data_IF_078090468085
#
_entry.id   IF_078090468085
#
_cell.length_a   1.000
_cell.length_b   1.000
_cell.length_c   1.000
_cell.angle_alpha   90.00
_cell.angle_beta   90.00
_cell.angle_gamma   90.00
#
_symmetry.space_group_name_H-M   'P 1'
#
loop_
_entity.id
_entity.type
_entity.pdbx_description
1 polymer ?
#
# COMPACT_ATOMS: atom_id res chain seq x y z
N UNK A 1 22.99 10.73 -4.29
CA UNK A 1 21.79 10.11 -4.04
C UNK A 1 20.49 10.68 -3.47
N UNK A 2 19.62 9.94 -4.05
CA UNK A 2 18.12 10.26 -3.90
C UNK A 2 17.09 9.63 -2.53
N UNK A 3 16.49 10.31 -1.80
CA UNK A 3 16.28 9.60 -0.95
C UNK A 3 14.39 9.75 -0.58
N UNK A 4 14.13 8.32 -0.46
CA UNK A 4 12.41 8.16 -0.12
C UNK A 4 12.32 7.95 0.95
N UNK A 5 11.51 8.52 1.56
CA UNK A 5 10.39 8.20 2.91
C UNK A 5 9.45 7.61 3.10
N UNK A 6 9.26 6.13 3.40
CA UNK A 6 8.02 5.80 3.50
C UNK A 6 7.12 5.85 4.51
N UNK A 7 5.96 6.39 4.55
CA UNK A 7 4.98 6.93 5.00
C UNK A 7 3.66 5.93 5.17
N UNK A 8 4.18 5.20 6.57
CA UNK A 8 3.13 3.77 6.87
C UNK A 8 2.59 4.06 8.42
N UNK A 9 1.44 3.22 8.41
CA UNK A 9 0.24 3.13 9.58
C UNK A 9 0.11 1.26 9.36
N UNK A 10 1.05 0.96 10.73
CA UNK A 10 0.37 -0.46 10.79
C UNK A 10 -0.67 -1.10 10.85
N UNK A 11 -1.94 -0.25 10.97
CA UNK A 11 -3.68 -0.72 10.84
C UNK A 11 -3.36 -1.64 11.61
N UNK A 12 -4.31 -3.17 10.71
CA UNK A 12 -4.87 -4.30 11.57
C UNK A 12 -3.09 -5.11 12.00
N UNK A 13 -2.57 -5.11 11.49
CA UNK A 13 -0.87 -5.84 11.58
C UNK A 13 0.11 -5.31 12.51
N UNK A 14 -0.87 -3.76 13.27
CA UNK A 14 -0.12 -3.24 14.69
C UNK A 14 -0.49 -4.34 15.74
N UNK A 15 0.18 -4.06 16.63
CA UNK A 15 0.56 -4.81 18.20
C UNK A 15 -0.21 -3.51 19.46
N UNK A 16 -1.77 -3.57 19.82
CA UNK A 16 -1.94 -2.67 20.74
C UNK A 16 -1.09 -2.66 21.96
N UNK A 17 -0.47 -3.27 22.94
CA UNK A 17 0.70 -3.47 23.90
C UNK A 17 1.64 -2.57 23.36
N UNK A 18 1.86 -2.65 22.09
CA UNK A 18 3.08 -2.22 22.06
C UNK A 18 3.01 -0.32 21.52
N UNK A 19 1.42 -0.18 20.94
CA UNK A 19 1.11 1.15 20.54
C UNK A 19 0.81 1.82 21.92
N UNK A 20 0.13 1.02 23.14
CA UNK A 20 -0.30 1.92 23.98
C UNK A 20 -1.96 2.36 23.60
N UNK A 21 -2.59 1.31 22.95
CA UNK A 21 -4.06 1.81 22.37
C UNK A 21 -4.30 0.91 21.35
N UNK A 22 -5.92 1.01 21.41
CA UNK A 22 -6.10 -0.24 20.22
C UNK A 22 -5.56 -0.12 18.81
N UNK A 23 -5.48 -0.95 18.17
CA UNK A 23 -5.35 -0.94 16.80
C UNK A 23 -6.32 -0.35 15.88
N UNK A 24 -6.30 -0.07 15.16
CA UNK A 24 -7.91 0.42 13.88
C UNK A 24 -7.81 -0.27 12.68
N UNK A 25 -8.07 -0.28 11.77
CA UNK A 25 -8.30 -0.58 11.06
C UNK A 25 -9.73 -0.77 9.84
N UNK A 26 -9.41 -0.67 8.64
CA UNK A 26 -11.21 -0.53 8.17
C UNK A 26 -12.61 -1.28 8.57
N UNK A 27 -12.30 -1.94 8.79
CA UNK A 27 -13.28 -3.25 9.60
C UNK A 27 -12.57 -4.11 10.63
N UNK A 28 -13.74 -4.46 11.31
CA UNK A 28 -13.11 -5.19 13.01
C UNK A 28 -12.74 -6.96 12.38
N UNK A 29 -11.76 -6.95 11.43
CA UNK A 29 -11.50 -7.96 11.06
C UNK A 29 -9.98 -8.50 11.57
N UNK A 30 -9.71 -9.67 12.43
CA UNK A 30 -8.74 -10.20 12.41
C UNK A 30 -8.16 -10.86 11.31
N UNK A 31 -7.01 -10.46 10.89
CA UNK A 31 -5.97 -10.76 9.84
C UNK A 31 -5.08 -12.07 10.06
N UNK A 32 -4.36 -12.00 10.96
CA UNK A 32 -3.90 -13.76 11.46
C UNK A 32 -4.49 -14.55 12.74
N UNK A 33 -4.36 -15.75 13.42
CA UNK A 33 -4.68 -16.28 14.47
C UNK A 33 -3.53 -15.69 15.30
N UNK A 34 -4.21 -15.52 16.52
CA UNK A 34 -3.50 -14.94 18.08
C UNK A 34 -3.28 -13.38 17.61
N UNK A 35 -3.68 -13.03 16.82
CA UNK A 35 -3.49 -11.31 16.71
C UNK A 35 -4.58 -10.20 17.53
N UNK A 36 -4.61 -9.13 17.81
CA UNK A 36 -5.68 -8.13 18.19
C UNK A 36 -6.36 -7.85 17.21
N UNK A 37 -7.84 -8.13 17.79
CA UNK A 37 -9.27 -7.84 16.64
C UNK A 37 -8.78 -6.10 16.48
N UNK A 38 -8.54 -5.48 15.30
CA UNK A 38 -8.71 -4.00 15.29
C UNK A 38 -9.96 -3.46 15.19
N UNK A 39 -9.92 -1.77 16.09
CA UNK A 39 -11.44 -1.11 15.80
C UNK A 39 -11.57 -0.68 14.40
N UNK A 40 -12.80 -0.60 14.13
CA UNK A 40 -13.14 -0.35 12.92
C UNK A 40 -13.11 1.32 13.40
N UNK A 41 -11.92 2.18 11.92
CA UNK A 41 -12.25 3.54 12.26
C UNK A 41 -13.60 4.08 11.98
N UNK A 42 -13.58 5.35 12.56
CA UNK A 42 -15.13 6.23 11.76
C UNK A 42 -14.31 7.36 10.82
N UNK A 43 -15.86 7.61 10.11
CA UNK A 43 -15.87 8.55 9.10
C UNK A 43 -14.56 9.56 9.55
N UNK A 44 -14.69 10.16 10.89
CA UNK A 44 -13.73 11.80 11.30
C UNK A 44 -12.11 11.05 11.88
N UNK A 45 -11.86 9.75 11.92
CA UNK A 45 -10.59 9.25 12.16
C UNK A 45 -10.23 9.22 10.76
N UNK A 46 -10.77 8.39 9.61
CA UNK A 46 -10.37 8.45 8.53
C UNK A 46 -9.75 10.01 7.99
N UNK A 47 -10.84 10.72 8.13
CA UNK A 47 -10.45 12.35 7.56
C UNK A 47 -9.09 12.89 8.47
N UNK A 48 -8.80 12.55 9.47
CA UNK A 48 -7.92 12.81 10.30
C UNK A 48 -6.42 12.09 9.87
N UNK A 49 -6.83 11.08 9.97
CA UNK A 49 -5.51 10.23 9.41
C UNK A 49 -5.20 10.93 7.46
N UNK A 50 -5.99 11.25 6.55
CA UNK A 50 -5.21 11.68 5.54
C UNK A 50 -4.21 12.99 5.92
N UNK A 51 -5.41 13.98 6.81
CA UNK A 51 -4.24 15.18 7.29
C UNK A 51 -3.06 14.72 7.98
N UNK A 52 -2.83 13.63 8.72
CA UNK A 52 -1.54 13.01 9.30
C UNK A 52 -0.43 12.45 8.00
N UNK A 53 -0.93 12.00 6.74
CA UNK A 53 -0.34 11.61 5.58
C UNK A 53 0.37 12.83 4.78
N UNK A 54 -0.44 13.76 4.56
CA UNK A 54 -0.17 14.86 3.93
C UNK A 54 0.93 15.94 5.18
N UNK A 55 1.20 15.98 6.25
CA UNK A 55 1.76 16.26 7.28
C UNK A 55 3.13 15.49 7.46
N UNK A 56 2.89 14.15 7.50
CA UNK A 56 3.78 13.76 7.33
C UNK A 56 5.23 13.96 5.92
N UNK A 57 4.19 14.20 4.85
CA UNK A 57 4.77 14.55 3.51
C UNK A 57 5.57 15.58 3.13
N UNK A 58 4.88 16.76 4.08
CA UNK A 58 5.29 18.13 4.18
C UNK A 58 6.67 18.09 5.13
N UNK A 59 6.53 17.47 6.33
CA UNK A 59 7.65 16.95 6.97
C UNK A 59 9.41 16.74 6.19
N UNK A 60 8.52 15.13 5.35
CA UNK A 60 9.72 14.77 4.77
C UNK A 60 10.10 15.96 3.63
N UNK A 61 9.66 16.85 3.04
CA UNK A 61 10.11 17.57 1.96
C UNK A 61 10.69 18.90 2.49
N UNK A 62 10.09 18.89 3.83
CA UNK A 62 10.51 20.33 4.64
C UNK A 62 12.53 19.71 5.23
N UNK A 63 12.35 18.49 5.36
CA UNK A 63 13.73 17.60 5.55
C UNK A 63 14.90 17.41 4.80
N UNK A 64 14.35 17.85 3.56
CA UNK A 64 15.27 17.45 2.44
C UNK A 64 15.11 15.98 1.36
N UNK A 65 14.12 15.27 1.91
CA UNK A 65 13.95 13.87 0.76
C UNK A 65 13.39 14.21 -0.41
N UNK A 66 13.44 13.43 -1.46
CA UNK A 66 13.40 13.82 -3.02
C UNK A 66 12.13 12.90 -3.01
N UNK A 67 11.85 11.84 -2.14
CA UNK A 67 10.17 11.53 -2.56
C UNK A 67 9.78 10.64 -1.26
N UNK A 68 8.15 10.70 -1.03
CA UNK A 68 7.73 10.19 -0.04
C UNK A 68 6.82 8.93 -0.97
N UNK A 69 6.92 7.86 -0.02
CA UNK A 69 5.98 6.18 -0.34
C UNK A 69 4.90 6.15 0.04
N UNK A 70 4.33 6.36 0.01
CA UNK A 70 2.73 5.62 1.15
C UNK A 70 2.59 4.30 0.65
N UNK A 71 2.82 3.73 1.63
CA UNK A 71 2.57 2.11 2.00
C UNK A 71 1.05 1.56 2.34
N UNK A 72 0.46 1.08 1.01
CA UNK A 72 -0.68 0.60 0.63
C UNK A 72 -0.56 -0.72 0.43
N UNK A 73 0.49 -1.76 0.73
CA UNK A 73 0.54 -3.04 0.60
C UNK A 73 0.58 -3.78 2.09
N UNK A 74 0.67 -5.36 2.07
CA UNK A 74 1.47 -5.76 3.61
C UNK A 74 0.16 -6.34 4.28
N UNK A 75 -0.90 -6.27 3.64
CA UNK A 75 -2.47 -5.90 4.97
C UNK A 75 -2.56 -4.62 6.20
N UNK A 76 -1.35 -3.53 5.91
CA UNK A 76 -1.01 -2.68 6.43
C UNK A 76 -2.55 -1.44 6.35
N UNK A 77 -2.72 -0.50 7.18
CA UNK A 77 -4.05 0.38 6.79
C UNK A 77 -4.80 0.45 5.54
N UNK A 78 -3.46 1.14 4.88
CA UNK A 78 -4.37 1.34 3.09
C UNK A 78 -4.77 -0.01 2.68
N UNK A 79 -3.86 -0.55 2.77
CA UNK A 79 -4.45 -2.29 2.25
C UNK A 79 -5.32 -2.84 2.55
N UNK A 80 -5.83 -2.34 4.21
CA UNK A 80 -6.94 -3.04 4.63
C UNK A 80 -8.35 -2.24 4.11
N UNK A 81 -8.16 -1.25 3.77
CA UNK A 81 -9.30 -0.76 2.90
C UNK A 81 -9.45 -0.99 1.68
N UNK A 82 -8.33 -1.47 0.89
CA UNK A 82 -8.31 -2.11 -1.03
C UNK A 82 -8.51 -3.01 -0.70
N UNK A 83 -8.24 -4.00 0.33
CA UNK A 83 -9.08 -5.47 -0.13
C UNK A 83 -10.50 -5.80 0.41
N UNK A 84 -10.82 -6.31 -0.45
CA UNK A 84 -12.22 -6.65 0.11
C UNK A 84 -12.32 -7.91 1.22
N UNK A 85 -11.41 -8.71 0.93
CA UNK A 85 -11.20 -9.39 2.39
C UNK A 85 -11.26 -8.65 3.77
N UNK A 86 -10.48 -7.80 3.94
CA UNK A 86 -10.52 -6.53 5.21
C UNK A 86 -11.43 -5.74 5.29
N UNK A 87 -11.88 -5.50 4.13
CA UNK A 87 -12.68 -3.67 4.54
C UNK A 87 -14.45 -4.12 4.01
N UNK A 88 -15.09 -4.80 4.95
CA UNK A 88 -16.72 -4.83 5.38
C UNK A 88 -17.10 -3.93 5.50
N UNK A 89 -16.94 -2.92 5.25
CA UNK A 89 -17.91 -1.29 5.33
C UNK A 89 -18.92 -1.02 4.45
N UNK A 90 -19.76 -0.75 4.87
CA UNK A 90 -21.02 -0.19 4.01
C UNK A 90 -21.17 1.28 3.89
N UNK A 91 -20.27 1.78 4.07
CA UNK A 91 -20.17 3.42 4.10
C UNK A 91 -19.56 3.63 2.70
N UNK A 92 -19.32 4.88 2.52
CA UNK A 92 -18.74 6.02 1.65
C UNK A 92 -17.33 5.00 1.26
N UNK A 93 -16.50 4.45 2.68
CA UNK A 93 -15.02 4.14 2.22
C UNK A 93 -15.02 2.22 2.09
N UNK A 94 -16.56 1.75 1.59
CA UNK A 94 -16.39 0.08 1.22
C UNK A 94 -17.13 -0.03 0.53
N UNK A 95 -17.83 -1.48 0.36
CA UNK A 95 -18.64 -2.18 -0.35
C UNK A 95 -17.39 -2.14 -2.38
N UNK A 96 -18.83 -0.89 -3.05
CA UNK A 96 -18.01 -1.30 -4.18
C UNK A 96 -16.16 -0.57 -4.63
N UNK A 97 -15.67 -1.13 -5.91
CA UNK A 97 -13.89 -0.54 -5.89
C UNK A 97 -13.88 0.76 -5.69
N UNK A 98 -14.77 1.66 -5.93
CA UNK A 98 -14.59 3.01 -6.07
C UNK A 98 -14.53 3.65 -4.41
N UNK A 99 -15.36 2.73 -3.96
CA UNK A 99 -15.30 3.04 -2.65
C UNK A 99 -14.45 2.77 -1.29
N UNK A 100 -13.63 1.55 -2.03
CA UNK A 100 -12.77 1.13 -1.40
C UNK A 100 -11.03 1.62 -1.55
N UNK A 101 -11.32 2.13 -3.07
CA UNK A 101 -10.07 3.54 -3.31
C UNK A 101 -10.30 4.94 -3.13
N UNK A 102 -11.29 5.62 -2.62
CA UNK A 102 -11.74 6.54 -1.67
C UNK A 102 -10.58 7.18 -0.58
N UNK A 103 -10.43 6.13 0.33
CA UNK A 103 -9.04 6.23 1.38
C UNK A 103 -7.80 6.84 0.21
N UNK A 104 -7.29 5.87 -0.04
CA UNK A 104 -6.55 5.89 -1.03
C UNK A 104 -6.00 7.35 -1.85
N UNK A 105 -6.89 7.36 -2.58
CA UNK A 105 -7.31 8.92 -3.49
C UNK A 105 -7.56 10.19 -2.45
N UNK A 106 -7.88 10.28 -1.33
CA UNK A 106 -8.11 11.29 -0.16
C UNK A 106 -6.38 11.37 -0.16
N UNK A 107 -5.83 10.47 0.40
CA UNK A 107 -4.19 10.99 1.09
C UNK A 107 -3.79 11.56 -0.29
N UNK A 108 -3.76 10.86 -1.79
CA UNK A 108 -2.79 11.40 -2.34
C UNK A 108 -3.05 12.31 -2.83
N UNK A 109 -4.17 12.74 -3.10
CA UNK A 109 -4.84 14.36 -3.41
C UNK A 109 -4.81 15.06 -2.53
N UNK A 110 -4.40 14.88 -1.15
CA UNK A 110 -4.32 15.64 -0.07
C UNK A 110 -2.72 15.74 0.28
N UNK A 111 -2.17 14.83 0.05
CA UNK A 111 -0.54 14.87 -0.22
C UNK A 111 0.62 15.51 -1.79
N UNK A 112 -0.54 15.68 -2.72
CA UNK A 112 -0.06 16.66 -3.76
C UNK A 112 -0.37 18.38 -3.57
N UNK A 113 -1.83 18.19 -2.76
CA UNK A 113 -2.38 19.68 -2.86
C UNK A 113 -1.30 20.12 -1.29
N UNK A 114 -0.87 19.81 -0.71
CA UNK A 114 -0.19 20.27 0.73
C UNK A 114 1.61 20.58 -0.10
N UNK A 115 2.40 19.62 -1.13
CA UNK A 115 3.47 19.45 -1.69
C UNK A 115 4.00 19.76 -2.93
N UNK A 116 2.68 19.60 -3.66
CA UNK A 116 2.70 20.24 -4.86
C UNK A 116 3.59 19.07 -5.76
N UNK A 117 4.03 19.97 -6.45
CA UNK A 117 5.71 18.81 -7.66
C UNK A 117 6.82 19.04 -6.59
N UNK A 118 7.08 19.54 -5.57
CA UNK A 118 8.35 19.76 -4.77
C UNK A 118 8.62 18.81 -4.65
N UNK A 119 8.11 17.09 -4.15
CA UNK A 119 9.03 15.92 -3.95
C UNK A 119 7.84 15.00 -4.68
N UNK A 120 8.30 13.78 -5.34
CA UNK A 120 7.72 12.90 -5.75
C UNK A 120 7.05 12.03 -5.01
N UNK A 121 5.80 11.49 -5.42
CA UNK A 121 4.88 10.60 -4.67
C UNK A 121 4.77 9.21 -4.84
N UNK A 122 5.20 8.51 -4.15
CA UNK A 122 4.80 6.70 -4.90
C UNK A 122 4.00 6.48 -3.73
N UNK A 123 3.47 5.42 -4.32
CA UNK A 123 2.87 4.21 -3.99
C UNK A 123 3.44 2.54 -3.84
N UNK A 124 3.33 2.32 -2.67
CA UNK A 124 3.70 0.17 -2.14
C UNK A 124 2.34 -0.09 -2.71
N UNK A 125 2.60 -1.26 -3.18
CA UNK A 125 0.66 -1.85 -3.42
C UNK A 125 1.59 -3.13 -3.76
N UNK A 126 0.41 -4.41 -3.17
CA UNK A 126 1.02 -5.15 -4.00
C UNK A 126 0.42 -6.03 -5.35
N UNK A 127 1.15 -6.60 -5.90
CA UNK A 127 0.90 -7.58 -6.95
C UNK A 127 -0.60 -8.51 -7.05
N UNK A 128 -0.74 -8.92 -5.58
CA UNK A 128 -1.66 -9.82 -5.34
C UNK A 128 -1.60 -10.15 -3.75
N UNK A 129 -3.28 -10.54 -2.80
CA UNK A 129 -2.90 -10.17 -1.44
C UNK A 129 -2.63 -11.59 -1.14
N UNK A 130 -2.45 -12.34 -2.28
CA UNK A 130 -2.36 -14.09 -2.29
C UNK A 130 -2.85 -14.59 -1.20
N UNK A 131 -4.04 -14.17 -1.17
CA UNK A 131 -5.12 -15.19 0.30
C UNK A 131 -7.13 -14.95 -1.06
N UNK A 132 -7.51 -16.17 -0.59
CA UNK A 132 -8.56 -15.86 -0.53
C UNK A 132 -9.43 -14.99 -0.52
N UNK A 133 -10.51 -14.46 -1.55
CA UNK A 133 -11.17 -13.13 -1.25
C UNK A 133 -10.23 -11.69 -0.93
N UNK A 134 -9.49 -11.19 -1.22
CA UNK A 134 -8.08 -10.46 -1.32
C UNK A 134 -8.47 -10.26 -2.74
N UNK A 135 -7.45 -9.19 -2.72
CA UNK A 135 -6.86 -8.39 -4.49
C UNK A 135 -6.46 -9.75 -4.75
N UNK A 136 -6.46 -9.63 -6.51
CA UNK A 136 -5.69 -10.43 -7.60
C UNK A 136 -4.51 -9.29 -8.09
N UNK A 137 -4.67 -9.66 -9.09
CA UNK A 137 -3.60 -9.24 -10.12
C UNK A 137 -4.30 -8.31 -10.84
N UNK A 138 -5.30 -8.70 -11.52
CA UNK A 138 -6.15 -7.80 -12.44
C UNK A 138 -6.53 -6.78 -10.95
N UNK A 139 -7.23 -6.71 -10.27
CA UNK A 139 -7.66 -6.14 -9.11
C UNK A 139 -6.55 -5.07 -8.78
N UNK A 140 -5.31 -5.28 -8.71
CA UNK A 140 -4.13 -4.58 -8.36
C UNK A 140 -3.43 -3.70 -9.41
N UNK A 141 -3.72 -4.38 -10.54
CA UNK A 141 -3.40 -3.30 -12.08
C UNK A 141 -4.95 -2.16 -12.06
N UNK A 142 -6.42 -2.37 -11.57
CA UNK A 142 -6.95 -1.50 -11.46
C UNK A 142 -6.67 0.15 -10.39
N UNK A 143 -5.89 -0.81 -9.59
CA UNK A 143 -5.81 -0.08 -8.19
C UNK A 143 -4.43 1.23 -9.11
N UNK A 144 -3.58 0.11 -9.01
CA UNK A 144 -2.46 0.66 -10.08
C UNK A 144 -2.73 2.12 -10.71
N UNK A 145 -3.66 1.99 -12.14
CA UNK A 145 -4.06 2.92 -13.17
C UNK A 145 -4.85 3.61 -12.50
N UNK A 146 -5.44 3.71 -11.65
CA UNK A 146 -6.45 4.61 -10.82
C UNK A 146 -5.90 6.12 -9.27
N UNK A 147 -4.12 5.36 -9.10
CA UNK A 147 -3.16 5.42 -8.37
C UNK A 147 -2.56 6.39 -9.06
N UNK A 148 -2.01 5.98 -10.34
CA UNK A 148 -1.55 7.49 -11.66
C UNK A 148 -2.26 8.38 -12.26
N UNK A 149 -4.27 8.03 -12.43
CA UNK A 149 -5.21 8.89 -12.26
C UNK A 149 -4.66 10.29 -10.72
N UNK A 150 -4.98 9.39 -10.06
CA UNK A 150 -4.71 10.33 -8.81
C UNK A 150 -3.43 11.38 -8.27
N UNK A 151 -2.21 11.35 -9.17
CA UNK A 151 -0.96 12.24 -9.00
C UNK A 151 0.17 11.23 -8.68
N UNK A 152 0.18 9.66 -8.54
CA UNK A 152 1.29 9.09 -8.28
C UNK A 152 2.12 9.29 -9.30
N UNK A 153 3.60 9.83 -8.96
CA UNK A 153 4.90 9.38 -9.86
C UNK A 153 4.89 8.09 -10.35
N UNK A 154 5.32 7.36 -9.30
CA UNK A 154 5.82 5.60 -9.62
C UNK A 154 5.70 5.10 -8.60
N UNK A 155 5.49 3.67 -9.01
CA UNK A 155 4.90 2.48 -7.90
C UNK A 155 5.59 1.39 -7.93
N UNK A 156 5.85 1.31 -6.00
CA UNK A 156 6.65 0.22 -5.78
C UNK A 156 5.61 -1.39 -5.98
N UNK A 157 6.06 -2.02 -6.50
CA UNK A 157 5.14 -3.22 -6.63
C UNK A 157 5.92 -4.49 -6.01
N UNK A 158 4.97 -4.85 -4.33
CA UNK A 158 5.36 -5.95 -3.67
C UNK A 158 4.70 -7.15 -3.97
N UNK A 159 4.21 -8.20 -3.33
CA UNK A 159 3.57 -9.49 -3.01
C UNK A 159 3.07 -9.70 -2.02
N UNK A 160 1.41 -10.19 -1.88
CA UNK A 160 1.19 -10.89 -0.58
C UNK A 160 0.98 -9.83 0.64
N UNK A 161 0.46 -10.38 1.64
CA UNK A 161 -0.36 -10.03 2.88
C UNK A 161 0.28 -10.91 4.04
N UNK A 162 0.81 -10.13 5.50
CA UNK A 162 1.44 -11.05 6.64
C UNK A 162 0.98 -12.45 6.35
N UNK A 163 -0.19 -13.07 6.35
CA UNK A 163 -0.86 -14.35 6.49
C UNK A 163 -0.17 -15.53 5.61
N UNK A 164 0.16 -14.59 4.79
CA UNK A 164 1.20 -15.16 3.61
C UNK A 164 3.13 -14.85 3.27
N UNK A 165 3.36 -14.80 4.62
CA UNK A 165 4.66 -14.37 4.95
C UNK A 165 5.67 -15.11 3.77
N UNK A 166 5.18 -16.30 3.09
CA UNK A 166 6.72 -16.92 2.16
C UNK A 166 6.71 -16.54 0.67
N UNK A 167 5.50 -14.92 0.45
CA UNK A 167 5.75 -14.87 -0.88
C UNK A 167 6.48 -13.34 -0.51
N UNK A 168 6.03 -12.44 0.77
CA UNK A 168 6.54 -11.85 0.99
C UNK A 168 8.23 -11.28 1.85
N UNK A 169 8.63 -12.27 2.37
CA UNK A 169 9.86 -12.41 2.87
C UNK A 169 10.29 -14.10 2.39
N UNK A 170 10.40 -14.10 0.93
CA UNK A 170 11.08 -15.40 0.19
C UNK A 170 11.96 -15.75 0.58
N UNK A 171 11.94 -17.23 0.89
CA UNK A 171 13.11 -17.91 1.72
C UNK A 171 13.80 -18.33 0.48
N UNK A 172 14.85 -18.93 0.42
CA UNK A 172 16.07 -19.18 -0.44
C UNK A 172 15.54 -20.18 -1.89
N UNK A 173 14.34 -21.00 -1.39
CA UNK A 173 13.73 -22.73 -2.16
C UNK A 173 13.07 -20.98 -3.08
N UNK A 174 12.56 -20.53 -2.90
CA UNK A 174 11.93 -19.44 -4.63
C UNK A 174 12.47 -18.76 -4.72
N UNK A 175 12.56 -18.76 -6.18
CA UNK A 175 13.22 -18.36 -7.48
C UNK A 175 13.01 -17.00 -7.25
N UNK A 176 14.97 -16.34 -8.01
CA UNK A 176 14.51 -14.67 -8.18
C UNK A 176 13.72 -14.39 -9.12
N UNK A 177 12.93 -12.90 -9.19
CA UNK A 177 12.27 -12.27 -9.71
C UNK A 177 10.47 -13.00 -9.69
N UNK A 178 10.18 -14.03 -9.07
CA UNK A 178 9.35 -14.73 -8.81
C UNK A 178 7.75 -13.99 -8.78
N UNK A 179 7.63 -12.27 -8.74
CA UNK A 179 6.79 -11.51 -8.93
C UNK A 179 7.01 -11.08 -10.33
N UNK A 180 7.82 -11.15 -10.77
CA UNK A 180 8.17 -10.49 -12.38
C UNK A 180 6.59 -10.73 -13.45
N UNK A 181 5.78 -11.75 -13.60
CA UNK A 181 4.84 -11.78 -13.98
C UNK A 181 3.81 -11.04 -13.43
N UNK A 182 3.50 -10.74 -12.70
CA UNK A 182 2.64 -9.82 -12.10
C UNK A 182 3.22 -8.81 -11.66
N UNK A 183 4.14 -8.21 -12.18
CA UNK A 183 4.35 -6.97 -11.95
C UNK A 183 4.22 -6.49 -13.37
N UNK A 184 4.62 -7.12 -14.44
CA UNK A 184 4.42 -7.13 -15.81
C UNK A 184 2.67 -6.95 -16.66
N UNK A 185 2.17 -7.25 -16.26
CA UNK A 185 0.71 -6.98 -15.60
C UNK A 185 0.52 -5.95 -14.89
N UNK A 186 0.76 -5.51 -13.92
CA UNK A 186 0.25 -4.27 -13.78
C UNK A 186 1.14 -2.85 -14.41
N UNK A 187 2.53 -2.94 -14.76
CA UNK A 187 3.09 -2.37 -15.82
C UNK A 187 2.43 -1.85 -17.10
N UNK A 188 1.71 -3.27 -17.40
CA UNK A 188 1.23 -2.73 -18.78
C UNK A 188 -0.78 -2.03 -18.76
N UNK A 189 -0.89 -1.44 -17.83
CA UNK A 189 -2.15 -0.60 -17.01
C UNK A 189 -1.66 1.05 -16.79
N UNK A 190 -0.21 0.88 -16.43
CA UNK A 190 0.43 2.15 -16.29
C UNK A 190 1.19 2.95 -17.37
N UNK A 191 1.81 4.00 -17.26
CA UNK A 191 2.66 4.89 -18.10
C UNK A 191 4.03 5.01 -17.13
N UNK A 192 3.83 5.30 -15.98
CA UNK A 192 4.20 6.04 -15.08
C UNK A 192 5.55 4.45 -14.43
N UNK A 193 6.59 4.91 -14.15
CA UNK A 193 7.53 3.79 -13.41
C UNK A 193 7.08 2.88 -12.20
N UNK A 194 7.94 1.67 -13.06
CA UNK A 194 7.14 0.60 -11.96
C UNK A 194 8.83 0.06 -10.97
N UNK A 195 8.72 0.20 -9.77
CA UNK A 195 9.97 -0.44 -9.30
C UNK A 195 9.47 -1.87 -8.45
N UNK A 196 10.04 -3.21 -9.08
CA UNK A 196 9.98 -4.08 -8.79
C UNK A 196 10.32 -4.63 -7.56
N UNK A 197 10.13 -5.78 -7.25
CA UNK A 197 11.14 -6.42 -5.79
C UNK A 197 11.09 -8.30 -5.97
N UNK A 198 11.51 -9.04 -5.60
CA UNK A 198 11.60 -10.20 -5.45
C UNK A 198 12.53 -10.88 -5.69
N UNK A 199 13.57 -11.09 -4.47
CA UNK A 199 15.18 -11.99 -4.60
C UNK A 199 15.56 -11.66 -5.99
N UNK A 200 16.12 -10.40 -6.58
CA UNK A 200 17.04 -10.25 -7.44
C UNK A 200 18.09 -10.19 -6.64
N UNK A 201 19.05 -10.72 -7.01
CA UNK A 201 20.62 -11.52 -6.22
C UNK A 201 21.97 -10.95 -7.54
N UNK A 202 20.81 -11.11 -8.65
CA UNK A 202 22.17 -10.63 -10.02
C UNK A 202 22.11 -9.34 -10.42
N UNK A 203 22.35 -8.35 -10.63
CA UNK A 203 22.17 -6.92 -11.49
C UNK A 203 21.71 -7.39 -12.96
N UNK A 204 22.61 -8.18 -13.77
CA UNK A 204 21.82 -9.23 -14.97
C UNK A 204 20.99 -9.20 -15.21
N UNK A 205 20.47 -10.13 -14.13
CA UNK A 205 18.83 -10.61 -13.88
C UNK A 205 17.48 -9.28 -14.15
N UNK A 206 18.27 -8.23 -13.05
CA UNK A 206 17.64 -7.28 -12.33
C UNK A 206 17.22 -5.95 -14.01
N UNK A 207 18.06 -6.57 -15.12
CA UNK A 207 18.27 -5.63 -16.37
C UNK A 207 17.67 -6.69 -17.68
N UNK A 208 17.20 -7.80 -17.31
CA UNK A 208 16.75 -8.42 -18.72
C UNK A 208 14.79 -8.56 -18.14
N UNK A 209 14.81 -7.96 -17.47
CA UNK A 209 12.89 -7.53 -16.91
C UNK A 209 13.01 -6.12 -16.68
#
# INVERSE_FOLDING_TARGET
>A
AKVSIQLQNAGPEGNAKNAGAPIKAASSICTQCGRDIPQTLTTEEIYHLVDGYADAAERAWKAGADAVEVHMAHGYLVNSFLSPRTNKRVDEFGGCFENRMRFPRLIIEKIRKRVGDRIAVLARINSSDEILGGNDVHDSAAIAACLEDYGVDALHVSRSVHIRDEYMWAPTAVHGGFSADLVTEIKRAVTIPVITVGRFTEPQYAELL
#
